data_IF_747193190937
#
_entry.id   IF_747193190937
#
_cell.length_a   1.000
_cell.length_b   1.000
_cell.length_c   1.000
_cell.angle_alpha   90.00
_cell.angle_beta   90.00
_cell.angle_gamma   90.00
#
_symmetry.space_group_name_H-M   'P 1'
#
loop_
_entity.id
_entity.type
_entity.pdbx_description
1 polymer ?
#
# COMPACT_ATOMS: atom_id res chain seq x y z
N UNK A 1 -49.33 0.86 7.90
CA UNK A 1 -48.23 1.20 8.54
C UNK A 1 -46.86 0.69 8.30
N UNK A 2 -47.07 -0.76 9.58
CA UNK A 2 -45.76 -1.16 9.57
C UNK A 2 -44.91 -1.38 8.52
N UNK A 3 -45.13 -2.15 7.12
CA UNK A 3 -45.01 -2.66 6.31
C UNK A 3 -44.19 -1.13 5.35
N UNK A 4 -44.40 -0.49 5.62
CA UNK A 4 -44.35 1.01 4.89
C UNK A 4 -42.85 1.31 5.48
N UNK A 5 -43.00 1.46 6.62
CA UNK A 5 -41.81 1.93 7.23
C UNK A 5 -40.71 0.52 6.96
N UNK A 6 -41.23 -0.79 7.22
CA UNK A 6 -39.79 -1.50 7.06
C UNK A 6 -39.63 -1.56 6.26
N UNK A 7 -40.30 -1.43 4.66
CA UNK A 7 -39.54 -1.14 3.38
C UNK A 7 -38.95 0.16 3.39
N UNK A 8 -39.01 1.19 4.02
CA UNK A 8 -37.45 2.39 3.94
C UNK A 8 -36.77 2.04 4.91
N UNK A 9 -36.91 1.28 5.99
CA UNK A 9 -35.44 0.85 6.49
C UNK A 9 -34.76 -0.25 5.89
N UNK A 10 -35.86 -1.03 4.51
CA UNK A 10 -34.60 -1.78 3.60
C UNK A 10 -34.12 -0.93 2.77
N UNK A 11 -35.26 0.07 2.46
CA UNK A 11 -33.99 0.74 1.20
C UNK A 11 -32.99 1.71 1.97
N UNK A 12 -33.06 1.80 3.00
CA UNK A 12 -31.92 2.76 3.72
C UNK A 12 -30.80 2.06 3.75
N UNK A 13 -30.89 0.70 4.34
CA UNK A 13 -30.27 -0.35 4.81
C UNK A 13 -29.19 -0.72 3.06
N UNK A 14 -30.16 -0.91 2.31
CA UNK A 14 -29.72 -1.01 0.96
C UNK A 14 -28.91 0.09 -0.01
N UNK A 15 -28.91 1.63 0.85
CA UNK A 15 -28.18 2.69 0.15
C UNK A 15 -27.07 2.51 1.33
N UNK A 16 -27.12 1.98 2.43
CA UNK A 16 -25.61 1.86 3.08
C UNK A 16 -24.51 1.37 2.54
N UNK A 17 -25.21 0.00 1.75
CA UNK A 17 -24.49 -0.85 0.49
C UNK A 17 -23.30 -0.21 -0.54
N UNK A 18 -24.03 1.23 -1.19
CA UNK A 18 -23.42 2.14 -2.33
C UNK A 18 -24.35 2.95 -2.96
N UNK A 19 -24.81 3.41 -3.90
CA UNK A 19 -25.23 4.14 -4.92
C UNK A 19 -25.96 3.17 -5.74
N UNK A 20 -27.26 3.61 -5.75
CA UNK A 20 -28.08 2.90 -6.34
C UNK A 20 -29.15 3.76 -7.59
N UNK A 21 -29.34 3.24 -8.89
CA UNK A 21 -29.91 3.92 -9.30
C UNK A 21 -31.28 3.00 -9.39
N UNK A 22 -32.73 3.57 -9.90
CA UNK A 22 -34.03 2.78 -9.63
C UNK A 22 -34.42 1.84 -10.20
N UNK A 23 -33.52 1.68 -11.28
CA UNK A 23 -33.35 0.02 -11.91
C UNK A 23 -32.83 -1.08 -10.80
N UNK A 24 -31.77 -0.36 -10.46
CA UNK A 24 -30.89 -1.47 -9.51
C UNK A 24 -31.63 -1.51 -8.12
N UNK A 25 -32.32 -0.43 -7.65
CA UNK A 25 -33.57 -1.03 -6.33
C UNK A 25 -34.74 -1.71 -6.82
N UNK A 26 -35.43 -1.14 -7.69
CA UNK A 26 -36.21 -2.15 -8.53
C UNK A 26 -35.74 -3.96 -8.93
N UNK A 27 -34.82 -4.20 -9.08
CA UNK A 27 -34.66 -5.37 -9.37
C UNK A 27 -33.98 -5.96 -7.91
N UNK A 28 -33.30 -5.31 -7.08
CA UNK A 28 -33.22 -5.47 -5.46
C UNK A 28 -34.58 -6.06 -5.01
N UNK A 29 -35.24 -4.81 -5.21
CA UNK A 29 -36.94 -4.96 -4.30
C UNK A 29 -37.35 -6.22 -4.49
N UNK A 30 -37.45 -6.70 -5.92
CA UNK A 30 -38.36 -8.01 -6.48
C UNK A 30 -37.27 -9.09 -5.99
N UNK A 31 -35.96 -9.46 -5.65
CA UNK A 31 -35.16 -10.40 -5.27
C UNK A 31 -35.23 -10.26 -3.70
N UNK A 32 -35.30 -9.47 -2.78
CA UNK A 32 -35.84 -9.05 -1.81
C UNK A 32 -37.39 -9.74 -1.37
N UNK A 33 -38.12 -9.98 -2.00
CA UNK A 33 -39.69 -10.51 -1.86
C UNK A 33 -40.43 -9.31 -1.56
N UNK A 34 -40.25 -8.00 -2.32
CA UNK A 34 -40.75 -6.49 -1.96
C UNK A 34 -41.71 -6.18 -3.20
N UNK A 35 -42.58 -6.19 -2.78
CA UNK A 35 -43.54 -6.15 -4.07
C UNK A 35 -43.88 -4.75 -4.62
N UNK A 36 -43.09 -3.53 -4.64
CA UNK A 36 -43.66 -2.55 -4.85
C UNK A 36 -42.96 -1.84 -6.69
N UNK A 37 -44.21 -0.96 -6.93
CA UNK A 37 -43.90 -0.30 -8.13
C UNK A 37 -42.84 0.61 -8.39
N UNK A 38 -42.16 1.15 -9.14
CA UNK A 38 -41.07 1.83 -9.56
C UNK A 38 -41.49 3.14 -8.88
N UNK A 39 -43.00 3.92 -8.83
CA UNK A 39 -43.53 5.33 -8.27
C UNK A 39 -43.64 5.13 -6.85
N UNK A 40 -43.57 4.22 -6.48
CA UNK A 40 -43.47 4.01 -5.10
C UNK A 40 -42.25 3.46 -4.27
N UNK A 41 -41.37 3.39 -5.21
CA UNK A 41 -39.81 3.31 -5.01
C UNK A 41 -39.28 5.24 -4.91
N UNK A 42 -39.66 5.59 -6.21
CA UNK A 42 -39.59 6.84 -5.58
C UNK A 42 -40.14 7.99 -4.98
N UNK A 43 -41.29 7.72 -4.10
CA UNK A 43 -41.85 8.37 -3.44
C UNK A 43 -41.48 7.90 -1.64
N UNK A 44 -40.93 6.57 -1.66
CA UNK A 44 -39.96 6.33 -0.17
C UNK A 44 -38.57 6.77 -0.11
N UNK A 45 -37.71 6.94 -1.49
CA UNK A 45 -36.41 7.55 -1.74
C UNK A 45 -36.62 9.05 -1.06
N UNK A 46 -37.98 10.00 -1.72
CA UNK A 46 -38.01 11.15 -1.59
C UNK A 46 -38.39 11.11 -0.39
N UNK A 47 -38.83 10.49 0.51
CA UNK A 47 -39.32 10.59 1.69
C UNK A 47 -38.19 10.11 2.41
N UNK A 48 -36.99 9.23 2.29
CA UNK A 48 -35.77 8.99 3.06
C UNK A 48 -34.89 10.23 3.05
N UNK A 49 -35.17 11.31 1.91
CA UNK A 49 -34.32 12.40 1.47
C UNK A 49 -34.84 13.89 2.66
N UNK A 50 -36.18 13.22 3.14
CA UNK A 50 -37.13 14.26 4.35
C UNK A 50 -36.85 13.33 6.21
N UNK A 51 -36.41 12.39 5.69
CA UNK A 51 -36.22 11.66 7.05
C UNK A 51 -34.70 12.02 7.86
N UNK A 52 -34.54 11.98 8.77
CA UNK A 52 -33.06 11.29 9.29
C UNK A 52 -33.20 10.39 10.34
N UNK A 53 -32.98 9.52 9.19
CA UNK A 53 -32.60 8.22 10.33
C UNK A 53 -31.45 7.67 10.77
N UNK A 54 -30.10 8.64 10.53
CA UNK A 54 -29.10 8.69 11.66
C UNK A 54 -28.26 9.98 11.16
N UNK A 55 -27.87 9.98 12.36
CA UNK A 55 -27.40 11.44 12.87
C UNK A 55 -26.37 12.06 12.18
N UNK A 56 -26.61 12.93 11.09
CA UNK A 56 -25.47 13.51 9.88
C UNK A 56 -25.53 12.39 8.49
N UNK A 57 -26.29 11.55 8.31
CA UNK A 57 -26.60 10.64 6.95
C UNK A 57 -28.03 11.40 6.29
N UNK A 58 -27.80 11.70 5.06
CA UNK A 58 -28.42 12.17 4.17
C UNK A 58 -28.54 11.56 3.19
N UNK A 59 -30.06 11.36 2.30
CA UNK A 59 -29.71 10.60 0.93
C UNK A 59 -29.83 11.64 -0.28
N UNK A 60 -28.33 11.75 -0.81
CA UNK A 60 -28.12 12.42 -1.51
C UNK A 60 -28.75 12.01 -2.94
N UNK A 61 -29.27 12.84 -4.22
CA UNK A 61 -29.24 12.53 -5.57
C UNK A 61 -28.07 13.06 -6.61
N UNK A 62 -27.76 12.41 -7.47
CA UNK A 62 -26.43 13.05 -7.99
C UNK A 62 -27.08 12.01 -9.78
N UNK A 63 -26.78 12.82 -10.96
CA UNK A 63 -26.30 12.02 -12.11
C UNK A 63 -24.92 11.44 -12.28
N UNK A 64 -24.88 10.01 -12.62
CA UNK A 64 -23.93 8.98 -12.68
C UNK A 64 -23.00 9.15 -14.50
N UNK A 65 -21.95 9.05 -14.46
CA UNK A 65 -21.28 8.83 -15.70
C UNK A 65 -22.32 8.86 -16.99
N UNK A 66 -23.15 7.79 -16.67
CA UNK A 66 -23.85 7.35 -17.73
C UNK A 66 -25.21 8.38 -17.64
N UNK A 67 -25.25 9.62 -17.04
CA UNK A 67 -26.63 10.34 -17.08
C UNK A 67 -27.36 9.98 -16.54
N UNK A 68 -27.35 9.10 -15.55
CA UNK A 68 -28.75 8.08 -14.70
C UNK A 68 -28.76 8.43 -13.66
N UNK A 69 -30.01 9.08 -13.14
CA UNK A 69 -30.41 8.93 -11.81
C UNK A 69 -30.06 8.33 -10.51
N UNK A 70 -29.36 8.78 -9.62
CA UNK A 70 -28.25 8.08 -8.73
C UNK A 70 -28.74 8.70 -7.09
N UNK A 71 -28.94 7.43 -6.38
CA UNK A 71 -29.17 8.23 -5.22
C UNK A 71 -27.51 7.50 -4.42
N UNK A 72 -27.83 8.14 -3.39
CA UNK A 72 -26.24 7.52 -2.30
C UNK A 72 -26.78 7.97 -0.95
N UNK A 73 -26.06 7.76 0.15
CA UNK A 73 -25.92 8.16 1.51
C UNK A 73 -24.66 9.10 1.78
N UNK A 74 -24.71 10.35 1.96
CA UNK A 74 -24.14 10.94 2.36
C UNK A 74 -24.00 11.65 3.57
N UNK A 75 -22.25 11.30 4.44
CA UNK A 75 -22.60 11.74 5.70
C UNK A 75 -22.15 13.32 5.65
N UNK A 76 -22.79 13.98 6.21
CA UNK A 76 -22.99 15.34 6.56
C UNK A 76 -22.46 15.62 8.10
N UNK A 77 -21.28 14.92 8.59
CA UNK A 77 -20.31 15.84 9.39
C UNK A 77 -20.96 16.90 10.05
N UNK A 78 -21.79 17.73 10.91
CA UNK A 78 -21.98 18.24 11.86
C UNK A 78 -19.92 18.91 12.44
N UNK A 79 -19.53 20.62 11.20
CA UNK A 79 -18.20 20.59 11.45
C UNK A 79 -17.87 20.27 12.71
N UNK A 80 -17.29 19.75 13.14
CA UNK A 80 -16.08 19.44 14.22
C UNK A 80 -16.99 18.17 15.13
N UNK A 81 -17.87 17.34 14.94
CA UNK A 81 -18.43 15.94 15.59
C UNK A 81 -17.59 14.56 14.67
N UNK A 82 -17.23 14.36 15.54
CA UNK A 82 -16.84 12.91 15.16
C UNK A 82 -17.74 11.98 14.88
N UNK A 83 -17.84 10.91 14.09
CA UNK A 83 -18.51 9.97 13.66
C UNK A 83 -17.84 8.39 13.99
N UNK A 84 -18.34 7.48 14.09
CA UNK A 84 -18.20 6.43 13.32
C UNK A 84 -17.45 6.15 12.55
N UNK A 85 -17.78 6.04 12.06
CA UNK A 85 -17.10 6.12 10.35
C UNK A 85 -15.75 6.71 10.76
N UNK A 86 -15.28 7.64 10.91
CA UNK A 86 -13.71 8.74 11.31
C UNK A 86 -13.67 7.72 12.41
N UNK A 87 -13.79 7.23 13.32
CA UNK A 87 -12.80 6.56 14.21
C UNK A 87 -12.61 4.94 13.62
N UNK A 88 -13.51 4.26 12.97
CA UNK A 88 -13.06 3.36 12.07
C UNK A 88 -11.72 3.21 11.29
N UNK A 89 -12.22 4.49 10.26
CA UNK A 89 -11.18 4.94 9.64
C UNK A 89 -9.80 4.91 9.87
N UNK A 90 -10.03 5.64 11.37
CA UNK A 90 -8.94 6.27 11.81
C UNK A 90 -8.16 4.70 12.75
N UNK A 91 -8.82 4.18 13.22
CA UNK A 91 -7.96 2.51 13.73
C UNK A 91 -7.96 1.61 12.31
N UNK A 92 -8.64 1.58 11.13
CA UNK A 92 -8.21 1.03 9.93
C UNK A 92 -6.25 1.93 9.70
N UNK A 93 -6.64 2.95 9.40
CA UNK A 93 -5.15 3.83 8.96
C UNK A 93 -3.89 3.20 10.01
N UNK A 94 -4.39 3.14 10.88
CA UNK A 94 -3.25 2.73 12.49
C UNK A 94 -3.00 1.55 12.26
N UNK A 95 -4.13 0.64 12.11
CA UNK A 95 -3.27 -0.45 12.13
C UNK A 95 -2.37 -0.92 10.57
N UNK A 96 -2.66 -0.22 9.68
CA UNK A 96 -2.02 -0.40 8.27
C UNK A 96 -0.71 0.90 8.13
N UNK A 97 -0.68 1.71 9.48
CA UNK A 97 0.53 2.38 9.66
C UNK A 97 1.81 1.89 9.81
N UNK A 98 3.04 2.03 9.22
CA UNK A 98 4.23 1.60 9.36
C UNK A 98 4.79 1.70 10.57
N UNK A 99 5.37 0.45 11.68
CA UNK A 99 5.99 0.55 13.11
C UNK A 99 6.33 2.14 13.02
N UNK A 100 7.20 2.27 12.51
CA UNK A 100 8.48 2.80 12.89
C UNK A 100 7.78 4.58 12.97
N UNK A 101 6.31 4.90 12.42
CA UNK A 101 5.41 6.27 12.41
C UNK A 101 4.66 6.17 13.82
N UNK A 102 4.06 4.58 13.51
CA UNK A 102 3.05 4.81 15.34
C UNK A 102 4.17 4.64 16.23
N UNK A 103 5.62 4.58 16.24
CA UNK A 103 6.14 4.46 17.63
C UNK A 103 6.88 5.93 17.74
N UNK A 104 6.89 6.51 16.64
CA UNK A 104 7.38 8.00 16.46
C UNK A 104 6.45 8.83 17.12
N UNK A 105 5.11 8.85 16.59
CA UNK A 105 3.71 9.51 16.95
C UNK A 105 2.98 8.90 18.38
N UNK A 106 3.24 8.34 18.77
CA UNK A 106 2.58 7.68 19.89
C UNK A 106 1.72 8.46 20.56
N UNK A 107 2.51 9.63 21.17
CA UNK A 107 2.24 10.66 21.82
C UNK A 107 0.83 11.17 21.23
N UNK A 108 0.67 11.63 19.57
CA UNK A 108 0.06 11.94 18.92
C UNK A 108 -1.48 10.94 18.97
N UNK A 109 -1.19 9.79 18.30
CA UNK A 109 -1.75 8.54 18.39
C UNK A 109 -2.82 8.69 19.31
N UNK A 110 -2.29 8.78 21.05
CA UNK A 110 -2.90 8.58 22.19
C UNK A 110 -3.77 10.36 21.96
N UNK A 111 -3.52 11.19 22.28
CA UNK A 111 -3.99 12.28 21.80
C UNK A 111 -5.28 12.38 20.98
N UNK A 112 -5.25 11.76 20.26
CA UNK A 112 -6.08 11.56 19.20
C UNK A 112 -7.80 10.39 19.56
N UNK A 113 -6.92 9.14 20.25
CA UNK A 113 -7.69 8.52 21.11
C UNK A 113 -8.65 9.17 22.08
N UNK A 114 -7.80 9.79 22.95
CA UNK A 114 -8.58 10.76 24.17
C UNK A 114 -9.44 11.64 23.27
N UNK A 115 -9.07 12.13 22.40
CA UNK A 115 -10.29 12.67 21.71
C UNK A 115 -11.88 12.05 21.14
N UNK A 116 -11.59 10.86 20.52
CA UNK A 116 -12.68 10.17 20.60
C UNK A 116 -13.01 9.57 21.65
N UNK A 117 -12.84 8.47 22.79
CA UNK A 117 -12.86 8.59 23.89
C UNK A 117 -14.22 9.94 24.71
N UNK A 118 -13.55 10.92 24.17
CA UNK A 118 -14.60 11.81 24.72
C UNK A 118 -15.81 12.71 24.26
N UNK A 119 -15.48 12.03 22.81
CA UNK A 119 -17.06 12.45 21.83
C UNK A 119 -17.87 11.16 21.71
N UNK A 120 -17.46 10.07 22.37
CA UNK A 120 -18.46 8.92 22.51
C UNK A 120 -18.62 8.34 23.87
N UNK A 121 -19.78 7.17 24.11
CA UNK A 121 -20.00 7.27 25.01
C UNK A 121 -19.28 5.66 25.06
N UNK A 122 -18.88 5.63 26.51
CA UNK A 122 -17.62 4.49 26.74
C UNK A 122 -18.14 3.15 26.08
N UNK A 123 -19.28 2.76 25.98
CA UNK A 123 -19.75 1.27 25.71
C UNK A 123 -19.34 1.04 23.71
N UNK A 124 -19.63 2.48 23.69
CA UNK A 124 -19.42 2.53 22.06
C UNK A 124 -17.81 2.55 21.37
N UNK A 125 -17.36 3.01 22.09
CA UNK A 125 -15.46 3.23 21.86
C UNK A 125 -15.21 1.47 22.74
N UNK A 126 -15.54 1.66 23.67
CA UNK A 126 -14.96 -0.07 23.88
C UNK A 126 -15.49 -1.15 22.66
N UNK A 127 -16.40 -0.84 21.89
CA UNK A 127 -16.79 -1.25 20.53
C UNK A 127 -15.76 -1.31 19.63
N UNK A 128 -15.72 -0.30 19.32
CA UNK A 128 -14.38 0.33 18.08
C UNK A 128 -12.90 -0.46 19.15
N UNK A 129 -12.42 0.12 19.94
CA UNK A 129 -11.17 -0.87 20.51
C UNK A 129 -11.47 -3.10 20.50
N UNK A 130 -12.31 -2.96 21.01
CA UNK A 130 -12.58 -4.64 20.55
C UNK A 130 -12.69 -5.08 18.99
N UNK A 131 -12.92 -4.22 17.61
CA UNK A 131 -12.73 -4.14 16.62
C UNK A 131 -11.57 -4.29 16.15
N UNK A 132 -10.60 -3.07 17.04
CA UNK A 132 -9.43 -3.22 16.41
C UNK A 132 -8.80 -4.26 16.81
N UNK A 133 -9.12 -5.08 17.48
CA UNK A 133 -8.03 -6.42 18.29
C UNK A 133 -8.52 -7.72 17.19
N UNK A 134 -9.35 -7.36 16.25
CA UNK A 134 -9.77 -8.61 15.07
C UNK A 134 -8.92 -8.32 14.08
N UNK A 135 -7.91 -7.32 14.02
CA UNK A 135 -6.84 -6.53 13.27
C UNK A 135 -5.52 -7.31 13.37
N UNK A 136 -5.29 -8.77 12.56
CA UNK A 136 -4.04 -9.14 12.88
C UNK A 136 -2.92 -8.54 12.15
N UNK A 137 -1.98 -8.40 12.99
CA UNK A 137 -1.11 -7.59 12.27
C UNK A 137 0.54 -8.48 11.85
N UNK A 138 0.52 -8.62 10.52
CA UNK A 138 1.63 -9.64 10.29
C UNK A 138 2.71 -8.52 9.95
N UNK A 139 3.59 -8.45 10.57
CA UNK A 139 4.65 -7.52 10.78
C UNK A 139 5.72 -8.64 10.62
N UNK A 140 6.69 -8.82 9.01
CA UNK A 140 7.89 -9.29 8.97
C UNK A 140 8.89 -8.95 9.92
N UNK A 141 8.77 -7.47 10.58
CA UNK A 141 10.11 -6.79 11.26
C UNK A 141 10.16 -7.26 12.68
N UNK A 142 11.34 -7.53 13.29
CA UNK A 142 11.65 -7.12 14.69
C UNK A 142 11.27 -5.96 15.39
N UNK A 143 9.85 -5.90 15.85
CA UNK A 143 9.62 -4.06 16.43
C UNK A 143 10.59 -3.82 17.09
N UNK A 144 11.08 -4.94 17.91
CA UNK A 144 11.46 -4.55 18.78
C UNK A 144 13.16 -3.78 19.06
N UNK A 145 13.45 -3.99 17.38
CA UNK A 145 14.74 -3.29 16.89
C UNK A 145 14.44 -1.81 16.29
N UNK A 146 13.15 -1.75 16.11
CA UNK A 146 12.77 -0.02 15.69
C UNK A 146 11.73 0.64 16.58
N UNK A 147 11.85 0.07 18.25
CA UNK A 147 11.21 0.70 19.29
C UNK A 147 11.68 1.73 19.71
N UNK A 148 13.15 1.90 19.57
CA UNK A 148 14.32 3.33 19.91
C UNK A 148 14.39 4.01 18.70
N UNK A 149 13.61 4.51 18.04
CA UNK A 149 13.53 5.74 17.31
C UNK A 149 13.44 6.84 17.95
N UNK A 150 14.39 7.25 19.02
CA UNK A 150 14.77 8.38 20.03
C UNK A 150 14.54 9.71 19.15
N UNK A 151 13.97 9.49 17.83
CA UNK A 151 14.56 11.05 17.12
C UNK A 151 13.35 11.07 15.82
N UNK A 152 13.04 12.30 16.32
CA UNK A 152 12.10 13.17 15.10
C UNK A 152 12.63 13.10 13.70
N UNK A 153 13.54 12.26 13.44
CA UNK A 153 13.63 11.45 11.65
C UNK A 153 13.09 11.85 10.41
N UNK A 154 11.60 10.74 10.77
CA UNK A 154 10.80 11.40 10.08
C UNK A 154 10.08 13.22 10.15
N UNK A 155 9.95 13.70 11.01
CA UNK A 155 9.51 14.79 10.97
C UNK A 155 10.81 15.79 10.72
N UNK A 156 12.04 15.66 10.44
CA UNK A 156 13.50 16.34 9.74
C UNK A 156 13.36 16.01 8.51
N UNK A 157 12.89 14.85 7.72
CA UNK A 157 12.63 14.51 6.41
C UNK A 157 11.62 15.01 6.05
N UNK A 158 10.22 14.87 6.20
CA UNK A 158 8.89 16.12 6.19
C UNK A 158 9.01 17.40 6.17
N UNK A 159 10.53 17.73 7.20
CA UNK A 159 10.37 19.45 6.78
C UNK A 159 11.48 19.49 5.80
N UNK A 160 12.47 19.02 5.50
CA UNK A 160 13.62 19.04 4.33
C UNK A 160 12.83 18.66 3.02
N UNK A 161 11.78 17.88 2.98
CA UNK A 161 10.68 18.04 1.88
C UNK A 161 10.35 19.42 1.37
N UNK A 162 9.60 19.84 2.36
CA UNK A 162 8.54 21.08 2.66
C UNK A 162 9.33 22.18 2.23
N UNK A 163 10.92 21.84 3.00
CA UNK A 163 11.74 23.37 2.81
C UNK A 163 12.91 23.19 1.36
N UNK A 164 13.10 22.04 0.91
CA UNK A 164 13.86 21.30 -0.12
C UNK A 164 15.25 21.84 0.43
N UNK A 165 15.49 21.13 1.36
CA UNK A 165 16.67 21.35 1.76
C UNK A 165 17.30 20.26 1.66
N UNK A 166 19.04 20.17 1.54
CA UNK A 166 19.89 19.11 1.49
C UNK A 166 20.41 18.47 2.45
N UNK A 167 20.35 17.41 2.65
CA UNK A 167 20.86 16.52 3.92
C UNK A 167 22.47 15.68 3.41
N UNK A 168 23.15 16.23 4.64
CA UNK A 168 24.15 14.65 4.28
C UNK A 168 23.99 13.77 5.32
N UNK A 169 23.87 12.91 4.22
CA UNK A 169 24.35 11.15 5.07
C UNK A 169 25.02 10.95 5.64
N UNK A 170 25.27 10.32 6.77
CA UNK A 170 26.73 10.60 7.43
C UNK A 170 26.94 8.97 7.14
N UNK A 171 25.95 8.14 7.99
CA UNK A 171 26.57 6.55 7.85
C UNK A 171 24.38 5.63 6.97
N UNK A 172 25.41 4.50 7.23
CA UNK A 172 23.94 3.96 6.87
C UNK A 172 24.45 2.11 6.80
N UNK A 173 24.32 1.95 7.96
CA UNK A 173 24.98 0.79 8.43
C UNK A 173 24.71 -0.59 8.16
N UNK A 174 23.41 -0.36 7.53
CA UNK A 174 22.11 -1.75 6.64
C UNK A 174 23.48 -1.80 5.46
N UNK A 175 23.33 -0.75 4.76
CA UNK A 175 23.97 -0.97 3.55
C UNK A 175 25.87 -1.12 3.75
N UNK A 176 26.07 -0.95 4.64
CA UNK A 176 27.81 -0.22 4.95
C UNK A 176 28.05 -2.14 5.03
N UNK A 177 27.09 -3.05 6.17
CA UNK A 177 27.51 -4.23 6.08
C UNK A 177 27.10 -5.17 4.85
N UNK A 178 26.64 -4.85 3.71
CA UNK A 178 26.41 -5.44 2.39
C UNK A 178 27.89 -4.45 1.41
N UNK A 179 28.30 -3.55 1.81
CA UNK A 179 29.04 -2.81 1.32
C UNK A 179 29.91 -3.01 -0.14
N UNK A 180 29.72 -3.73 -0.57
CA UNK A 180 30.21 -4.43 -2.07
C UNK A 180 29.13 -4.13 -3.25
N UNK A 181 28.19 -3.87 -2.73
CA UNK A 181 26.78 -3.38 -3.76
C UNK A 181 26.33 -2.14 -3.64
N UNK A 182 26.81 -1.24 -2.66
CA UNK A 182 27.01 0.53 -3.38
C UNK A 182 27.94 0.61 -3.14
N UNK A 183 28.50 1.63 -4.02
CA UNK A 183 29.65 2.41 -4.25
C UNK A 183 29.63 3.83 -3.71
N UNK A 184 28.83 3.69 -2.29
CA UNK A 184 28.30 5.26 -1.95
C UNK A 184 29.48 5.77 -0.94
N UNK A 185 30.25 6.37 -1.09
CA UNK A 185 31.46 6.81 -0.21
C UNK A 185 30.77 7.88 0.81
N UNK A 186 30.38 7.23 2.28
CA UNK A 186 29.89 9.21 2.80
C UNK A 186 30.92 9.41 3.75
N UNK A 187 30.27 10.63 3.32
CA UNK A 187 29.32 10.95 3.77
C UNK A 187 29.12 11.99 2.31
N UNK A 188 27.12 11.11 2.05
CA UNK A 188 26.70 11.84 0.84
C UNK A 188 25.75 13.23 0.95
N UNK A 189 25.68 14.16 -0.09
CA UNK A 189 25.29 14.93 -0.38
C UNK A 189 23.92 14.96 -0.65
N UNK A 190 23.05 14.89 -0.25
CA UNK A 190 21.76 14.16 -0.68
C UNK A 190 20.48 15.54 -0.81
N UNK A 191 19.52 15.19 -1.82
CA UNK A 191 18.73 16.20 -2.21
C UNK A 191 17.06 15.47 -2.26
N UNK A 192 16.59 15.16 -0.88
CA UNK A 192 15.32 14.34 -0.68
C UNK A 192 14.70 15.19 -2.03
N UNK A 193 13.56 13.92 -2.64
CA UNK A 193 12.37 14.38 -3.46
C UNK A 193 11.18 13.75 -2.55
N UNK A 194 11.25 12.56 -1.96
CA UNK A 194 10.12 12.12 -1.59
C UNK A 194 10.39 10.77 -0.13
N UNK A 195 9.70 10.23 0.69
CA UNK A 195 9.26 8.95 1.40
C UNK A 195 8.50 8.30 0.82
N UNK A 196 9.19 7.09 0.89
CA UNK A 196 8.37 5.89 0.26
C UNK A 196 8.16 4.71 1.11
N UNK A 197 7.09 4.16 1.39
CA UNK A 197 6.59 3.45 1.87
C UNK A 197 7.01 1.78 1.22
N UNK A 198 7.72 1.10 1.65
CA UNK A 198 7.94 0.10 0.65
C UNK A 198 8.21 -1.40 1.86
N UNK A 199 7.05 -2.29 1.82
CA UNK A 199 6.82 -3.41 2.11
C UNK A 199 7.08 -3.46 3.66
N UNK A 200 6.39 -2.57 4.49
CA UNK A 200 6.34 -2.49 5.68
C UNK A 200 7.62 -1.03 5.83
N UNK A 201 8.61 -0.99 5.61
CA UNK A 201 9.36 -0.12 5.81
C UNK A 201 9.54 1.40 5.04
N UNK A 202 9.88 2.29 5.61
CA UNK A 202 10.11 3.86 5.06
C UNK A 202 11.51 3.96 4.53
N UNK A 203 11.52 4.40 3.45
CA UNK A 203 12.26 5.15 2.68
C UNK A 203 12.40 6.08 2.45
N UNK A 204 13.64 6.94 2.42
CA UNK A 204 13.54 8.29 1.75
C UNK A 204 14.13 8.36 0.47
N UNK A 205 13.97 8.60 -0.35
CA UNK A 205 14.39 8.52 -2.02
C UNK A 205 14.91 9.66 -2.31
N UNK A 206 15.68 9.85 -3.16
CA UNK A 206 16.45 11.34 -3.59
C UNK A 206 17.70 11.22 -4.62
N UNK A 207 18.01 11.91 -5.12
CA UNK A 207 19.50 12.16 -6.19
C UNK A 207 20.76 12.73 -5.22
N UNK A 208 21.39 12.26 -5.56
CA UNK A 208 23.04 12.38 -4.95
C UNK A 208 23.60 14.06 -6.07
N UNK A 209 24.78 14.03 -5.70
CA UNK A 209 25.49 15.66 -6.53
C UNK A 209 25.84 14.80 -8.05
N UNK A 210 25.86 13.39 -8.18
CA UNK A 210 25.87 13.37 -9.47
C UNK A 210 24.63 12.46 -10.23
N UNK A 211 23.49 13.06 -9.66
CA UNK A 211 22.35 12.89 -10.56
C UNK A 211 21.61 11.18 -10.06
N UNK A 212 22.41 10.60 -9.51
CA UNK A 212 22.34 9.38 -9.39
C UNK A 212 21.42 8.74 -8.39
N UNK A 213 20.09 8.19 -8.51
CA UNK A 213 18.75 7.78 -7.83
C UNK A 213 19.50 6.97 -6.38
N UNK A 214 19.29 7.26 -5.18
CA UNK A 214 19.41 6.71 -3.68
C UNK A 214 18.07 6.87 -3.00
N UNK A 215 17.77 5.44 -2.49
CA UNK A 215 17.05 5.32 -1.68
C UNK A 215 17.57 4.82 0.13
N UNK A 216 17.29 5.15 1.10
CA UNK A 216 17.69 4.91 1.91
C UNK A 216 16.82 4.60 3.43
N UNK A 217 16.95 3.31 3.46
CA UNK A 217 15.52 2.68 4.82
C UNK A 217 15.89 3.91 6.32
N UNK A 218 14.95 4.27 6.51
CA UNK A 218 15.06 4.65 7.77
C UNK A 218 15.01 4.05 9.04
N UNK A 219 15.89 3.93 9.46
CA UNK A 219 16.10 3.09 10.70
C UNK A 219 16.90 3.67 11.92
N UNK A 220 17.12 2.73 13.17
CA UNK A 220 18.05 3.54 14.16
C UNK A 220 19.48 3.68 13.90
N UNK A 221 19.62 2.96 12.85
CA UNK A 221 21.07 2.91 12.52
C UNK A 221 21.82 4.08 11.13
N UNK A 222 20.60 4.47 10.77
CA UNK A 222 20.55 5.66 10.25
C UNK A 222 21.32 7.15 10.43
N UNK A 223 22.32 7.54 9.80
CA UNK A 223 22.50 9.09 10.47
C UNK A 223 22.60 9.84 9.12
N UNK A 224 22.39 11.55 9.50
CA UNK A 224 21.88 12.41 8.97
C UNK A 224 21.84 13.36 9.77
N UNK A 225 22.27 14.65 8.76
CA UNK A 225 22.77 16.11 9.28
C UNK A 225 21.33 17.05 8.45
N UNK A 226 20.94 17.86 8.73
CA UNK A 226 20.06 18.78 8.22
C UNK A 226 20.99 19.88 7.74
N UNK A 227 20.94 20.30 6.41
CA UNK A 227 21.74 21.99 6.27
C UNK A 227 20.91 23.02 6.42
N UNK A 228 21.50 24.12 6.48
CA UNK A 228 20.77 25.47 5.82
C UNK A 228 20.76 25.89 4.50
N UNK A 229 21.54 24.84 3.35
CA UNK A 229 21.34 24.88 2.12
C UNK A 229 20.09 24.72 1.16
N UNK A 230 19.52 25.13 0.72
CA UNK A 230 18.04 24.78 -0.21
C UNK A 230 18.80 24.38 -1.90
N UNK A 231 17.97 23.59 -2.31
CA UNK A 231 18.34 23.37 -3.68
C UNK A 231 16.86 23.94 -3.97
N UNK A 232 17.11 23.95 -5.60
CA UNK A 232 15.90 23.70 -7.04
C UNK A 232 15.13 22.78 -6.92
N UNK A 233 14.51 21.91 -6.17
CA UNK A 233 13.78 21.08 -6.17
C UNK A 233 13.40 20.82 -8.06
N UNK A 234 12.57 21.71 -8.49
CA UNK A 234 12.33 21.79 -10.17
C UNK A 234 13.22 21.73 -11.36
N UNK A 235 14.60 22.00 -10.78
CA UNK A 235 15.72 21.26 -11.53
C UNK A 235 16.13 19.62 -11.46
N UNK A 236 15.75 19.02 -10.71
CA UNK A 236 15.98 17.95 -10.27
C UNK A 236 14.88 16.92 -10.58
N UNK A 237 13.51 17.31 -9.95
CA UNK A 237 12.17 16.56 -10.76
C UNK A 237 12.26 15.65 -11.95
N UNK A 238 12.88 15.89 -13.07
CA UNK A 238 12.54 15.21 -14.13
C UNK A 238 14.08 14.42 -14.34
N UNK A 239 15.14 14.60 -13.66
CA UNK A 239 15.92 13.15 -13.42
C UNK A 239 15.68 12.24 -12.69
N UNK A 240 15.17 12.69 -11.12
CA UNK A 240 14.74 12.19 -10.45
C UNK A 240 13.55 10.82 -11.10
N UNK A 241 12.29 11.59 -11.50
CA UNK A 241 10.99 11.08 -12.44
C UNK A 241 11.53 9.86 -13.16
N UNK A 242 12.50 10.09 -14.20
CA UNK A 242 13.26 9.37 -15.47
C UNK A 242 14.09 8.29 -14.75
N UNK A 243 14.94 8.58 -13.71
CA UNK A 243 15.02 7.41 -12.91
C UNK A 243 14.67 6.64 -12.35
N UNK A 244 13.62 7.07 -11.57
CA UNK A 244 12.34 6.22 -10.87
C UNK A 244 11.20 4.98 -12.07
N UNK A 245 11.81 5.84 -13.30
CA UNK A 245 10.42 4.54 -14.52
C UNK A 245 11.55 3.85 -14.78
N UNK A 246 13.18 3.53 -14.57
CA UNK A 246 13.60 2.47 -14.20
C UNK A 246 13.83 1.56 -13.24
N UNK A 247 13.45 1.87 -12.21
CA UNK A 247 12.96 0.83 -10.68
C UNK A 247 11.88 -0.03 -10.78
N UNK A 248 12.37 -1.72 -10.31
CA UNK A 248 11.48 -2.77 -9.88
C UNK A 248 11.43 -2.45 -8.34
N UNK A 249 10.31 -1.60 -7.89
CA UNK A 249 10.67 -1.82 -6.44
C UNK A 249 11.26 -0.32 -6.00
N UNK A 250 12.61 -0.15 -4.82
CA UNK A 250 13.18 0.63 -4.55
C UNK A 250 14.55 0.16 -4.92
N UNK A 251 14.93 -1.27 -5.18
CA UNK A 251 16.11 -1.39 -5.38
C UNK A 251 17.05 -0.92 -7.17
N UNK A 252 18.34 -0.71 -6.56
CA UNK A 252 18.74 0.09 -7.81
C UNK A 252 18.98 -1.12 -8.41
N UNK A 253 18.98 -1.06 -9.79
CA UNK A 253 19.36 -1.72 -11.31
C UNK A 253 20.42 -2.70 -11.08
N UNK A 254 20.97 -3.83 -11.56
CA UNK A 254 22.40 -4.07 -11.22
C UNK A 254 23.17 -3.11 -12.40
N UNK A 255 22.63 -2.86 -13.06
CA UNK A 255 23.37 -1.68 -14.21
C UNK A 255 21.86 -0.60 -14.61
N UNK A 256 22.57 0.44 -15.39
CA UNK A 256 21.48 1.43 -15.83
C UNK A 256 20.62 1.15 -16.52
N UNK A 257 20.86 0.25 -17.38
CA UNK A 257 19.84 -0.34 -18.66
C UNK A 257 18.46 -0.78 -18.40
N UNK A 258 17.32 -0.47 -19.23
CA UNK A 258 16.19 -0.58 -19.44
C UNK A 258 16.31 -2.19 -20.35
N UNK A 259 15.41 -2.88 -19.71
CA UNK A 259 14.78 -3.98 -20.69
C UNK A 259 13.58 -4.31 -20.57
N UNK A 260 13.46 -4.81 -21.72
CA UNK A 260 12.17 -5.69 -21.83
C UNK A 260 12.10 -7.02 -21.51
N UNK A 261 11.36 -7.11 -20.69
CA UNK A 261 10.92 -8.18 -19.63
C UNK A 261 9.80 -8.67 -20.15
N UNK A 262 10.12 -10.14 -20.77
CA UNK A 262 8.86 -11.33 -20.59
C UNK A 262 8.77 -12.40 -19.68
N UNK A 263 7.93 -12.18 -19.14
CA UNK A 263 7.40 -13.19 -17.95
C UNK A 263 6.38 -14.14 -18.40
N UNK A 264 6.26 -15.19 -18.73
CA UNK A 264 5.26 -16.18 -18.81
C UNK A 264 4.56 -16.79 -16.96
N UNK A 265 3.55 -16.70 -16.57
CA UNK A 265 3.14 -17.08 -15.24
C UNK A 265 1.92 -18.22 -15.38
N UNK A 266 2.35 -19.41 -14.50
CA UNK A 266 1.22 -20.41 -14.94
C UNK A 266 -0.26 -19.50 -14.30
N UNK A 267 -1.43 -20.45 -15.38
CA UNK A 267 -2.54 -19.92 -14.73
C UNK A 267 -3.28 -19.26 -13.53
N UNK A 268 -3.23 -20.13 -12.29
CA UNK A 268 -3.72 -19.94 -11.31
C UNK A 268 -2.67 -18.66 -10.84
N UNK A 269 -1.03 -19.00 -10.77
CA UNK A 269 -0.44 -17.98 -10.26
C UNK A 269 -0.85 -16.69 -10.71
N UNK A 270 -0.35 -16.65 -12.07
CA UNK A 270 -0.48 -15.56 -13.33
C UNK A 270 -1.75 -14.48 -13.03
N UNK A 271 -3.30 -15.58 -12.39
CA UNK A 271 -4.56 -14.94 -12.21
C UNK A 271 -4.12 -13.95 -10.51
N UNK A 272 -3.50 -14.51 -10.08
CA UNK A 272 -3.58 -13.95 -8.77
C UNK A 272 -2.57 -12.91 -8.45
N UNK A 273 -1.25 -13.10 -9.45
CA UNK A 273 -0.14 -12.00 -9.85
C UNK A 273 -0.75 -10.67 -10.49
N UNK A 274 -1.63 -10.89 -11.28
CA UNK A 274 -2.09 -9.62 -11.95
C UNK A 274 -2.86 -8.91 -10.77
N UNK A 275 -3.73 -9.32 -10.22
CA UNK A 275 -4.34 -7.98 -9.38
C UNK A 275 -3.65 -7.10 -8.18
N UNK A 276 -2.33 -7.32 -8.34
CA UNK A 276 -1.81 -6.68 -8.08
C UNK A 276 -0.52 -5.41 -8.92
N UNK A 277 -0.15 -4.54 -8.22
CA UNK A 277 0.19 -3.21 -8.99
C UNK A 277 2.00 -3.52 -8.56
N UNK A 278 2.77 -4.01 -9.97
CA UNK A 278 4.38 -4.66 -10.10
C UNK A 278 5.26 -3.01 -10.77
N UNK A 279 4.61 -2.50 -11.94
CA UNK A 279 5.19 -1.29 -12.58
C UNK A 279 4.42 -0.63 -13.45
N UNK A 280 4.72 0.67 -13.29
CA UNK A 280 3.62 1.39 -14.54
C UNK A 280 3.53 1.29 -16.19
N UNK A 281 4.72 0.36 -16.02
CA UNK A 281 4.69 -0.10 -18.07
C UNK A 281 4.24 -1.84 -17.91
N UNK A 282 3.58 -2.09 -16.79
CA UNK A 282 3.10 -3.58 -16.77
C UNK A 282 1.79 -3.63 -17.64
N UNK A 283 2.13 -4.70 -18.33
CA UNK A 283 1.04 -5.17 -19.47
C UNK A 283 0.98 -6.81 -19.22
N UNK A 284 -0.24 -7.06 -18.94
CA UNK A 284 -0.55 -8.45 -18.99
C UNK A 284 -1.32 -8.66 -19.88
N UNK A 285 -1.21 -10.42 -20.65
CA UNK A 285 -1.70 -11.04 -21.67
C UNK A 285 -2.29 -12.38 -20.94
N UNK A 286 -3.16 -12.86 -21.85
CA UNK A 286 -3.67 -13.76 -21.36
C UNK A 286 -3.44 -14.79 -22.43
N UNK A 287 -2.62 -15.69 -22.49
CA UNK A 287 -2.24 -16.73 -23.42
C UNK A 287 -3.13 -18.19 -23.80
N UNK A 288 -3.04 -18.87 -24.85
CA UNK A 288 -3.97 -19.61 -25.50
C UNK A 288 -4.16 -20.78 -24.66
N UNK A 289 -2.52 -20.98 -23.83
CA UNK A 289 -3.05 -22.45 -23.07
C UNK A 289 -3.37 -21.59 -21.53
N UNK A 290 -3.76 -20.77 -21.34
CA UNK A 290 -4.12 -20.56 -20.32
C UNK A 290 -3.42 -19.97 -19.08
N UNK A 291 -1.80 -19.38 -19.40
CA UNK A 291 -0.94 -18.67 -18.47
C UNK A 291 -1.22 -17.13 -18.82
N UNK A 292 -0.43 -16.65 -18.07
CA UNK A 292 -0.55 -15.10 -18.41
C UNK A 292 1.05 -14.61 -18.78
N UNK A 293 1.02 -13.85 -19.51
CA UNK A 293 2.57 -13.21 -19.86
C UNK A 293 2.24 -11.81 -19.44
N UNK A 294 3.72 -11.21 -18.37
CA UNK A 294 3.58 -10.02 -17.76
C UNK A 294 4.86 -9.40 -18.76
N UNK A 295 4.31 -8.01 -19.36
CA UNK A 295 5.46 -7.02 -20.34
C UNK A 295 5.57 -6.57 -19.28
N UNK A 296 6.99 -6.00 -18.91
CA UNK A 296 7.88 -4.63 -17.99
C UNK A 296 8.92 -4.36 -18.81
N UNK A 297 8.99 -3.06 -18.61
CA UNK A 297 10.11 -2.46 -19.22
C UNK A 297 10.69 -1.60 -17.71
N UNK A 298 11.65 -1.83 -17.60
CA UNK A 298 12.35 -1.86 -15.96
C UNK A 298 13.73 -2.37 -16.17
N UNK A 299 14.85 -1.79 -15.06
CA UNK A 299 16.18 -2.44 -15.51
C UNK A 299 15.64 -3.57 -13.87
N UNK A 300 17.10 -4.41 -14.03
CA UNK A 300 17.14 -5.90 -13.60
C UNK A 300 17.48 -5.41 -12.04
N UNK A 301 17.07 -5.05 -11.28
CA UNK A 301 16.93 -5.17 -9.82
C UNK A 301 17.04 -6.49 -8.61
N UNK A 302 17.17 -6.33 -7.25
CA UNK A 302 17.19 -7.45 -6.27
C UNK A 302 15.64 -7.73 -6.24
N UNK A 303 15.11 -6.52 -6.21
CA UNK A 303 12.98 -7.08 -5.81
C UNK A 303 12.81 -7.57 -7.19
N UNK A 304 12.77 -7.41 -8.24
CA UNK A 304 12.54 -8.07 -9.70
C UNK A 304 13.31 -9.66 -9.57
N UNK A 305 14.60 -9.85 -9.27
CA UNK A 305 15.10 -11.01 -9.06
C UNK A 305 14.56 -11.83 -8.02
N UNK A 306 14.15 -11.05 -6.67
CA UNK A 306 13.42 -11.90 -5.74
C UNK A 306 11.54 -11.83 -5.79
N UNK A 307 11.01 -11.44 -6.52
CA UNK A 307 9.64 -11.35 -7.16
C UNK A 307 9.78 -12.81 -7.86
N UNK A 308 10.57 -12.93 -8.95
CA UNK A 308 10.65 -14.09 -9.93
C UNK A 308 11.41 -15.52 -9.19
N UNK A 309 12.07 -15.38 -8.12
CA UNK A 309 12.54 -16.00 -7.73
C UNK A 309 11.18 -16.82 -5.95
N UNK A 310 10.38 -15.58 -5.67
CA UNK A 310 9.20 -16.12 -4.76
C UNK A 310 8.31 -17.14 -5.78
N UNK A 311 8.47 -17.24 -6.72
CA UNK A 311 7.46 -17.74 -7.92
C UNK A 311 8.12 -19.51 -8.44
N UNK A 312 9.55 -19.43 -8.44
CA UNK A 312 10.06 -20.35 -8.34
C UNK A 312 9.94 -21.12 -10.16
N UNK A 313 8.86 -22.30 -10.25
CA UNK A 313 8.43 -23.17 -10.90
C UNK A 313 7.41 -22.62 -11.78
N UNK A 314 6.80 -21.45 -11.11
CA UNK A 314 5.59 -20.95 -11.97
C UNK A 314 5.70 -20.14 -12.47
N UNK A 315 6.83 -19.42 -12.70
CA UNK A 315 7.18 -18.40 -13.21
C UNK A 315 8.42 -18.48 -14.50
N UNK A 316 8.07 -18.80 -16.24
CA UNK A 316 9.12 -18.64 -16.90
C UNK A 316 9.42 -17.31 -17.74
N UNK A 317 10.90 -17.44 -17.48
CA UNK A 317 11.47 -15.98 -18.18
C UNK A 317 11.72 -16.28 -19.50
N UNK A 318 11.25 -15.72 -20.46
CA UNK A 318 11.47 -15.31 -22.10
C UNK A 318 11.94 -14.44 -22.56
N UNK A 319 12.31 -13.30 -21.83
CA UNK A 319 13.58 -12.30 -22.30
C UNK A 319 13.57 -11.29 -20.91
N UNK A 320 14.76 -10.58 -20.66
CA UNK A 320 15.83 -10.62 -21.30
C UNK A 320 16.66 -11.97 -20.88
N UNK A 321 17.59 -12.18 -21.88
CA UNK A 321 18.46 -13.56 -21.88
C UNK A 321 19.81 -13.03 -20.58
N UNK A 322 19.89 -11.94 -20.00
CA UNK A 322 21.08 -11.95 -19.19
C UNK A 322 19.98 -11.79 -17.82
N UNK A 323 18.89 -11.94 -17.73
CA UNK A 323 17.64 -12.02 -16.46
C UNK A 323 17.69 -13.34 -15.98
N UNK A 324 17.43 -14.44 -17.82
CA UNK A 324 17.47 -15.94 -17.39
C UNK A 324 19.18 -16.44 -16.50
N UNK A 325 19.68 -15.82 -17.73
CA UNK A 325 21.27 -16.48 -17.20
C UNK A 325 21.57 -16.22 -15.28
N UNK A 326 20.99 -14.80 -14.99
CA UNK A 326 21.24 -14.26 -13.21
C UNK A 326 20.67 -15.26 -12.76
N UNK A 327 19.01 -15.56 -12.80
CA UNK A 327 18.32 -16.59 -11.75
C UNK A 327 18.82 -17.87 -12.07
N UNK A 328 19.05 -18.51 -13.42
CA UNK A 328 19.98 -19.69 -13.29
C UNK A 328 21.31 -20.33 -12.36
N UNK A 329 21.93 -18.74 -12.36
CA UNK A 329 23.28 -19.07 -11.32
C UNK A 329 23.06 -18.83 -10.29
N UNK A 330 22.12 -17.76 -9.40
CA UNK A 330 21.17 -17.85 -8.52
C UNK A 330 20.53 -19.32 -7.57
N UNK A 331 19.75 -19.65 -8.80
CA UNK A 331 19.22 -21.02 -8.28
C UNK A 331 20.55 -22.45 -8.26
N UNK A 332 21.17 -21.94 -9.36
CA UNK A 332 22.41 -23.15 -8.91
C UNK A 332 23.16 -22.87 -7.76
N UNK A 333 23.78 -21.78 -7.36
CA UNK A 333 24.54 -21.67 -6.17
C UNK A 333 23.14 -21.72 -4.93
N UNK A 334 22.17 -21.44 -5.40
CA UNK A 334 21.02 -21.74 -3.86
C UNK A 334 21.44 -23.67 -3.46
N UNK A 335 21.59 -24.43 -5.03
CA UNK A 335 21.55 -25.31 -4.62
C UNK A 335 22.66 -26.18 -4.59
N UNK A 336 23.47 -25.51 -4.29
CA UNK A 336 24.98 -26.07 -4.06
C UNK A 336 25.17 -25.79 -2.77
N UNK A 337 25.12 -24.44 -2.04
CA UNK A 337 24.75 -24.68 -0.71
C UNK A 337 23.87 -25.64 0.16
N UNK A 338 22.97 -25.41 -0.28
CA UNK A 338 21.89 -26.44 0.37
C UNK A 338 22.48 -28.39 0.03
N UNK A 339 23.03 -28.43 -0.62
CA UNK A 339 23.49 -29.54 -0.74
C UNK A 339 24.94 -29.71 0.28
N UNK A 340 25.98 -28.83 -0.08
CA UNK A 340 27.04 -29.16 0.68
C UNK A 340 26.26 -28.86 2.38
N UNK A 341 25.08 -28.44 2.94
CA UNK A 341 24.54 -29.17 4.46
C UNK A 341 23.93 -30.33 4.49
N UNK A 342 23.35 -30.73 3.59
CA UNK A 342 23.02 -32.00 3.39
C UNK A 342 23.90 -33.23 3.44
N UNK A 343 25.14 -33.01 3.57
CA UNK A 343 25.74 -33.82 4.11
C UNK A 343 26.29 -34.08 5.44
N UNK A 344 25.91 -33.25 6.13
CA UNK A 344 25.78 -33.32 7.95
C UNK A 344 24.02 -34.07 8.53
N UNK A 345 23.33 -33.64 7.86
CA UNK A 345 21.35 -34.48 8.21
C UNK A 345 21.49 -35.69 7.72
N UNK A 346 21.91 -36.77 7.06
CA UNK A 346 21.15 -37.61 6.81
C UNK A 346 20.15 -38.16 7.57
N UNK A 347 20.21 -37.85 8.95
CA UNK A 347 18.95 -38.22 10.08
C UNK A 347 17.72 -37.56 9.53
N UNK A 348 17.47 -36.64 8.82
CA UNK A 348 15.99 -36.11 9.23
C UNK A 348 15.57 -36.29 7.94
N UNK A 349 15.63 -37.24 6.71
CA UNK A 349 15.38 -37.69 5.72
C UNK A 349 14.03 -38.52 5.85
N UNK A 350 13.23 -39.04 6.74
CA UNK A 350 12.09 -39.99 7.20
C UNK A 350 11.68 -39.51 8.30
N UNK A 351 11.07 -38.60 8.08
CA UNK A 351 9.86 -38.07 8.90
C UNK A 351 9.10 -37.40 7.41
N UNK A 352 7.60 -38.83 7.24
CA UNK A 352 7.14 -38.48 6.74
C UNK A 352 6.39 -36.95 6.53
N UNK A 353 5.93 -36.27 5.45
CA UNK A 353 4.85 -35.04 5.37
C UNK A 353 4.16 -35.77 4.76
#
# INVERSE_FOLDING_TARGET
MAAHLERIIRIYNRLRRGPVTIDVLSKWAANAGIEVGTRQLYRDINQLKTLQIAEGENVVEFTDEKNRKTWKLEYKAEAGKLTPFDINSFFLLKNFAPFAVLAERKSSFEKIEKIFYKSFSKNEYEKYVQANELFLRHSNFNENKYGTLEHKQIEDFIWALHNSRIIIIEQDLINSANNKIINTDFPVTFYPMELVFHRGRIAIAGINKDEKLLHFSIDKDFVFTLTNDAFNRKKFIKTYTQNLKGFFGISDPLNKEIYNIKLEFTDSYGASMKSFYWHHTEKWTLLKNGNYMLHLQCGIGRELVGFIANGLDKIKIHQPKILKDIMIKKFTQSALINEKNLGVNEQLANEDY
#
